data_IF_344020749420
#
_entry.id   IF_344020749420
#
_cell.length_a   1.000
_cell.length_b   1.000
_cell.length_c   1.000
_cell.angle_alpha   90.00
_cell.angle_beta   90.00
_cell.angle_gamma   90.00
#
_symmetry.space_group_name_H-M   'P 1'
#
loop_
_entity.id
_entity.type
_entity.pdbx_description
1 polymer ?
#
# COMPACT_ATOMS: atom_id res chain seq x y z
N UNK A 1 40.83 2.82 52.91
CA UNK A 1 40.85 1.73 51.51
C UNK A 1 39.51 1.06 51.54
N UNK A 2 38.39 0.89 52.73
CA UNK A 2 36.93 0.94 52.43
C UNK A 2 36.07 1.52 51.81
N UNK A 3 36.51 2.91 51.70
CA UNK A 3 35.87 4.03 50.64
C UNK A 3 35.55 3.46 49.68
N UNK A 4 37.22 3.34 48.60
CA UNK A 4 37.75 3.63 47.43
C UNK A 4 37.19 1.88 47.09
N UNK A 5 36.97 0.54 47.55
CA UNK A 5 36.39 -0.39 47.47
C UNK A 5 34.74 0.02 46.63
N UNK A 6 34.19 0.78 47.52
CA UNK A 6 32.89 1.19 47.47
C UNK A 6 32.40 2.38 46.33
N UNK A 7 33.55 2.84 45.97
CA UNK A 7 33.95 3.79 44.52
C UNK A 7 33.85 2.98 43.52
N UNK A 8 34.58 2.28 43.87
CA UNK A 8 34.78 1.08 42.37
C UNK A 8 33.88 -0.18 41.84
N UNK A 9 32.87 -0.34 43.20
CA UNK A 9 31.90 -1.15 42.99
C UNK A 9 30.57 -0.44 42.54
N UNK A 10 30.17 0.84 42.70
CA UNK A 10 29.64 1.56 41.96
C UNK A 10 30.21 2.01 40.39
N UNK A 11 31.01 1.89 40.37
CA UNK A 11 31.32 2.29 38.96
C UNK A 11 31.52 1.34 37.91
N UNK A 12 31.92 -0.07 38.10
CA UNK A 12 30.95 -1.54 37.77
C UNK A 12 30.17 -1.68 37.62
N UNK A 13 28.95 -1.52 38.36
CA UNK A 13 27.52 -1.35 38.29
C UNK A 13 26.88 -0.96 37.51
N UNK A 14 27.34 0.75 37.09
CA UNK A 14 27.15 1.60 35.88
C UNK A 14 27.73 0.94 34.84
N UNK A 15 28.62 0.23 34.35
CA UNK A 15 28.97 -0.28 33.19
C UNK A 15 28.24 -1.57 32.54
N UNK A 16 27.22 -1.88 33.80
CA UNK A 16 26.62 -3.28 33.32
C UNK A 16 25.53 -3.06 32.82
N UNK A 17 24.87 -1.79 32.90
CA UNK A 17 23.39 -1.55 32.84
C UNK A 17 23.48 -1.29 31.21
N UNK A 18 24.48 -0.96 30.35
CA UNK A 18 24.57 -0.49 28.92
C UNK A 18 24.31 -1.49 27.95
N UNK A 19 23.91 -2.81 28.10
CA UNK A 19 23.79 -3.96 26.89
C UNK A 19 22.17 -4.29 26.84
N UNK A 20 21.28 -3.48 26.60
CA UNK A 20 20.02 -3.54 25.89
C UNK A 20 20.59 -4.09 24.49
N UNK A 21 20.69 -5.87 24.11
CA UNK A 21 20.85 -6.63 23.15
C UNK A 21 19.64 -6.26 22.36
N UNK A 22 19.20 -6.09 21.64
CA UNK A 22 18.35 -5.77 20.74
C UNK A 22 18.42 -6.75 19.56
N UNK A 23 17.28 -8.04 20.21
CA UNK A 23 17.56 -8.78 19.08
C UNK A 23 16.17 -9.07 18.07
N UNK A 24 16.81 -9.21 16.85
CA UNK A 24 15.89 -9.14 15.75
C UNK A 24 15.74 -10.98 15.38
N UNK A 25 14.39 -10.89 15.44
CA UNK A 25 13.78 -12.28 15.26
C UNK A 25 12.85 -12.01 14.03
N UNK A 26 12.91 -12.97 13.07
CA UNK A 26 12.01 -13.06 12.06
C UNK A 26 10.64 -13.40 12.45
N UNK A 27 9.81 -12.70 12.27
CA UNK A 27 8.02 -12.72 12.76
C UNK A 27 7.54 -12.99 10.93
N UNK A 28 6.43 -14.14 11.37
CA UNK A 28 5.76 -13.88 10.43
C UNK A 28 4.71 -12.60 9.46
N UNK A 29 5.07 -12.54 8.44
CA UNK A 29 4.20 -11.29 7.56
C UNK A 29 2.97 -11.09 8.07
N UNK A 30 1.96 -12.07 8.26
CA UNK A 30 0.82 -12.08 8.41
C UNK A 30 0.37 -11.95 9.89
N UNK A 31 1.24 -12.34 10.50
CA UNK A 31 1.04 -11.69 11.92
C UNK A 31 1.20 -10.00 12.23
N UNK A 32 -0.30 -9.51 12.62
CA UNK A 32 -0.43 -8.20 13.03
C UNK A 32 0.43 -7.99 14.34
N UNK A 33 1.44 -6.91 14.03
CA UNK A 33 2.34 -6.31 15.31
C UNK A 33 2.26 -4.73 15.22
N UNK A 34 1.55 -4.38 15.90
CA UNK A 34 1.65 -3.01 16.06
C UNK A 34 2.49 -2.18 17.38
N UNK A 35 3.59 -1.84 17.12
CA UNK A 35 4.94 -1.31 17.68
C UNK A 35 4.66 0.07 18.11
N UNK A 36 4.20 0.70 17.06
CA UNK A 36 4.36 2.20 17.14
C UNK A 36 2.77 2.92 17.23
N UNK A 37 2.03 1.86 16.74
CA UNK A 37 0.66 2.64 16.76
C UNK A 37 0.25 3.32 15.38
N UNK A 38 1.76 3.80 14.78
CA UNK A 38 1.59 4.24 13.35
C UNK A 38 0.79 2.99 12.06
N UNK A 39 0.82 3.87 10.69
CA UNK A 39 0.32 2.44 9.47
C UNK A 39 1.31 1.52 9.29
N UNK A 40 0.95 0.60 9.35
CA UNK A 40 1.67 -0.50 9.14
C UNK A 40 1.62 -1.33 7.74
N UNK A 41 2.47 -2.57 7.19
CA UNK A 41 1.90 -3.25 6.19
C UNK A 41 0.30 -3.98 6.72
N UNK A 42 0.10 -4.52 7.85
CA UNK A 42 -1.38 -5.03 8.28
C UNK A 42 -2.29 -4.10 8.23
N UNK A 43 -2.32 -2.94 7.92
CA UNK A 43 -3.24 -2.07 7.96
C UNK A 43 -3.47 -1.85 5.85
N UNK A 44 -2.22 -1.40 5.59
CA UNK A 44 -2.40 -1.81 4.29
C UNK A 44 -2.81 -2.75 3.60
N UNK A 45 -2.60 -4.03 3.85
CA UNK A 45 -3.38 -5.49 3.52
C UNK A 45 -5.14 -5.35 3.52
N UNK A 46 -5.45 -5.21 5.48
CA UNK A 46 -6.55 -5.26 5.31
C UNK A 46 -7.20 -4.18 4.51
N UNK A 47 -6.97 -2.74 4.43
CA UNK A 47 -7.52 -1.43 3.72
C UNK A 47 -7.45 -2.30 2.42
N UNK A 48 -6.83 -2.59 1.97
CA UNK A 48 -6.61 -3.05 0.51
C UNK A 48 -7.96 -4.19 0.11
N UNK A 49 -7.58 -5.37 0.71
CA UNK A 49 -8.48 -6.19 1.13
C UNK A 49 -10.33 -6.06 0.68
N UNK A 50 -10.21 -4.96 2.18
CA UNK A 50 -12.04 -4.54 2.42
C UNK A 50 -12.40 -3.73 1.24
N UNK A 51 -11.14 -2.66 0.85
CA UNK A 51 -11.85 -1.75 -0.40
C UNK A 51 -11.41 -1.91 -1.85
N UNK A 52 -10.97 -3.38 -1.78
CA UNK A 52 -11.09 -4.54 -3.09
C UNK A 52 -12.19 -5.03 -3.54
N UNK A 53 -12.84 -5.82 -2.04
CA UNK A 53 -14.08 -6.69 -2.01
C UNK A 53 -15.22 -5.33 -2.36
N UNK A 54 -15.07 -4.24 -1.93
CA UNK A 54 -16.35 -3.29 -1.86
C UNK A 54 -16.46 -2.62 -2.97
N UNK A 55 -15.37 -2.11 -3.80
CA UNK A 55 -15.28 -1.91 -5.02
C UNK A 55 -16.18 -3.02 -5.99
N UNK A 56 -15.46 -4.28 -6.30
CA UNK A 56 -16.21 -5.68 -7.02
C UNK A 56 -17.32 -5.98 -6.62
N UNK A 57 -18.03 -5.59 -5.43
CA UNK A 57 -19.16 -5.61 -5.00
C UNK A 57 -20.45 -4.91 -5.78
N UNK A 58 -20.08 -3.41 -6.17
CA UNK A 58 -20.73 -3.15 -6.61
C UNK A 58 -21.14 -2.72 -7.82
N UNK A 59 -22.29 -2.40 -8.18
CA UNK A 59 -23.01 -2.71 -9.66
C UNK A 59 -22.62 -2.52 -10.89
N UNK A 60 -21.32 -1.18 -10.91
CA UNK A 60 -20.24 -0.20 -11.87
C UNK A 60 -19.92 -2.15 -12.78
N UNK A 61 -19.66 -2.91 -11.91
CA UNK A 61 -19.27 -4.50 -12.65
C UNK A 61 -19.97 -5.06 -13.33
N UNK A 62 -21.30 -5.20 -12.88
CA UNK A 62 -21.91 -6.41 -13.83
C UNK A 62 -22.74 -5.14 -14.72
N UNK A 63 -22.83 -4.32 -14.78
CA UNK A 63 -23.54 -3.03 -15.41
C UNK A 63 -22.34 -2.90 -16.80
N UNK A 64 -21.22 -3.03 -16.33
CA UNK A 64 -19.95 -2.73 -17.26
C UNK A 64 -19.57 -4.36 -18.61
N UNK A 65 -19.90 -5.64 -17.56
CA UNK A 65 -19.58 -7.21 -17.82
C UNK A 65 -20.75 -7.15 -18.95
N UNK A 66 -22.26 -6.56 -18.57
CA UNK A 66 -23.36 -6.78 -19.19
C UNK A 66 -23.03 -5.80 -20.56
N UNK A 67 -22.79 -4.25 -20.89
CA UNK A 67 -22.59 -3.81 -21.75
C UNK A 67 -21.43 -4.00 -22.82
N UNK A 68 -20.32 -4.17 -22.00
CA UNK A 68 -19.23 -4.83 -23.10
C UNK A 68 -18.53 -6.18 -23.37
N UNK A 69 -19.76 -7.13 -22.75
CA UNK A 69 -19.18 -8.74 -22.65
C UNK A 69 -17.84 -9.01 -22.78
N UNK A 70 -17.49 -8.36 -21.85
CA UNK A 70 -15.75 -8.71 -21.20
C UNK A 70 -15.48 -8.15 -19.64
N UNK A 71 -14.90 -8.63 -19.24
CA UNK A 71 -13.98 -7.83 -17.77
C UNK A 71 -13.57 -6.61 -18.04
N UNK A 72 -13.78 -5.88 -17.39
CA UNK A 72 -13.19 -4.09 -17.23
C UNK A 72 -11.48 -4.71 -17.22
N UNK A 73 -11.12 -3.26 -17.94
CA UNK A 73 -9.22 -3.34 -17.47
C UNK A 73 -9.26 -1.89 -16.67
N UNK A 74 -8.65 -2.69 -16.02
CA UNK A 74 -8.60 -1.45 -14.63
C UNK A 74 -7.00 -1.07 -14.24
N UNK A 75 -6.85 0.72 -14.19
CA UNK A 75 -5.04 0.75 -13.61
C UNK A 75 -5.70 1.21 -12.47
N UNK A 76 -4.68 1.05 -11.46
CA UNK A 76 -4.43 1.42 -10.27
C UNK A 76 -3.59 2.10 -10.33
N UNK A 77 -3.88 3.64 -10.22
CA UNK A 77 -3.61 4.94 -10.05
C UNK A 77 -2.65 5.30 -8.65
N UNK A 78 -2.52 5.90 -8.67
CA UNK A 78 -1.24 6.79 -7.62
C UNK A 78 -2.23 7.37 -6.27
N UNK A 79 -1.99 6.91 -5.17
CA UNK A 79 -2.56 7.47 -3.64
C UNK A 79 -1.71 8.35 -3.29
N UNK A 80 -1.99 9.44 -3.18
CA UNK A 80 -1.80 10.77 -2.61
C UNK A 80 -1.90 10.49 -1.13
N UNK A 81 -0.43 10.48 -0.62
CA UNK A 81 -0.70 10.68 0.52
C UNK A 81 -0.49 12.25 1.58
N UNK A 82 -1.36 12.24 2.12
CA UNK A 82 -1.83 13.72 2.83
C UNK A 82 -1.68 13.60 4.42
N UNK A 83 -1.30 12.27 4.92
CA UNK A 83 -1.17 12.44 6.43
C UNK A 83 0.36 13.06 6.70
N UNK A 84 0.27 13.22 8.35
CA UNK A 84 1.54 13.34 9.28
C UNK A 84 2.89 12.40 9.01
N UNK A 85 2.64 11.75 8.30
CA UNK A 85 3.54 10.21 8.83
C UNK A 85 3.77 10.28 7.17
N UNK A 86 5.61 9.50 6.91
CA UNK A 86 5.82 8.95 5.67
C UNK A 86 5.34 7.88 5.61
N UNK A 87 4.46 7.43 4.78
CA UNK A 87 3.49 6.53 4.25
C UNK A 87 3.69 6.21 3.21
N UNK A 88 4.53 4.62 2.49
CA UNK A 88 4.83 4.20 1.52
C UNK A 88 3.33 3.95 0.90
N UNK A 89 3.08 4.98 -0.29
CA UNK A 89 2.07 4.53 -0.36
C UNK A 89 1.81 3.32 -1.94
N UNK A 90 3.18 2.92 -2.11
CA UNK A 90 3.82 1.99 -3.23
C UNK A 90 3.43 0.46 -2.30
N UNK A 91 3.39 0.30 -1.39
CA UNK A 91 3.26 -1.01 -0.65
C UNK A 91 1.44 -0.94 -0.49
N UNK A 92 0.89 -0.08 -0.34
CA UNK A 92 -0.48 0.28 -0.19
C UNK A 92 -1.10 -0.21 -1.87
N UNK A 93 -0.49 0.57 -2.73
CA UNK A 93 -0.76 0.56 -3.86
C UNK A 93 -0.80 -1.12 -4.99
N UNK A 94 0.30 -2.02 -4.62
CA UNK A 94 0.53 -3.40 -4.48
C UNK A 94 -0.34 -4.17 -3.97
N UNK A 95 -0.95 -3.71 -2.54
CA UNK A 95 -1.83 -4.66 -2.32
C UNK A 95 -3.41 -4.51 -3.26
N UNK A 96 -3.67 -3.39 -3.22
CA UNK A 96 -4.74 -3.51 -4.41
C UNK A 96 -4.90 -4.05 -5.79
N UNK A 97 -3.50 -3.73 -6.51
CA UNK A 97 -2.94 -4.55 -7.23
C UNK A 97 -3.48 -6.37 -7.61
N UNK A 98 -2.77 -6.40 -6.10
CA UNK A 98 -2.85 -7.69 -6.00
C UNK A 98 -4.36 -8.50 -6.08
N UNK A 99 -5.42 -7.58 -5.09
CA UNK A 99 -6.44 -8.05 -4.46
C UNK A 99 -7.18 -8.15 -5.90
N UNK A 100 -7.00 -7.11 -6.79
CA UNK A 100 -7.79 -7.37 -8.04
C UNK A 100 -7.22 -8.86 -8.87
N UNK A 101 -5.90 -8.76 -9.02
CA UNK A 101 -5.30 -9.68 -9.79
C UNK A 101 -6.00 -11.06 -9.19
N UNK A 102 -5.95 -11.40 -8.05
CA UNK A 102 -6.59 -12.70 -7.30
C UNK A 102 -8.16 -12.71 -7.38
N UNK A 103 -8.82 -11.54 -7.96
CA UNK A 103 -10.25 -11.87 -7.51
C UNK A 103 -10.49 -12.31 -9.48
N UNK A 104 -9.98 -12.20 -10.38
CA UNK A 104 -9.96 -12.24 -11.68
C UNK A 104 -11.20 -11.83 -11.89
N UNK A 105 -11.99 -10.50 -11.55
CA UNK A 105 -13.43 -10.21 -11.70
C UNK A 105 -12.91 -8.53 -12.86
N UNK A 106 -11.31 -8.54 -13.16
CA UNK A 106 -10.79 -7.36 -13.50
C UNK A 106 -9.48 -7.56 -14.09
N UNK A 107 -9.03 -7.18 -15.36
CA UNK A 107 -7.59 -7.04 -15.87
C UNK A 107 -6.86 -5.68 -15.33
N UNK A 108 -5.55 -6.11 -14.78
CA UNK A 108 -5.07 -5.00 -14.66
C UNK A 108 -3.91 -4.52 -14.89
N UNK A 109 -3.59 -3.20 -15.31
CA UNK A 109 -3.10 -3.14 -15.96
C UNK A 109 -1.78 -2.33 -16.05
N UNK A 110 -0.49 -2.30 -16.16
CA UNK A 110 0.74 -1.34 -15.47
C UNK A 110 0.41 -0.20 -15.05
N UNK A 111 0.71 0.68 -13.89
CA UNK A 111 0.78 2.31 -13.94
C UNK A 111 1.57 2.66 -14.76
N UNK A 112 1.51 4.35 -14.97
CA UNK A 112 2.48 5.17 -15.53
C UNK A 112 3.78 4.87 -15.64
N UNK A 113 4.58 4.65 -14.30
CA UNK A 113 6.27 4.81 -13.99
C UNK A 113 6.74 3.32 -14.42
N UNK A 114 5.95 2.36 -13.82
CA UNK A 114 6.73 0.78 -15.20
C UNK A 114 6.27 1.03 -16.48
N UNK A 115 5.03 1.35 -17.00
CA UNK A 115 4.79 1.12 -18.28
C UNK A 115 6.07 1.88 -19.22
N UNK A 116 6.61 2.73 -18.39
CA UNK A 116 7.75 3.44 -19.48
C UNK A 116 9.37 2.07 -19.24
N UNK A 117 9.91 2.33 -18.70
CA UNK A 117 10.51 0.34 -18.26
C UNK A 117 9.54 -0.40 -19.12
N UNK A 118 8.79 -1.11 -19.44
CA UNK A 118 8.40 -1.67 -20.54
C UNK A 118 8.76 -1.49 -22.00
N UNK A 119 8.25 -0.38 -22.14
CA UNK A 119 8.62 0.00 -23.43
C UNK A 119 10.14 0.35 -24.08
N UNK A 120 10.75 0.56 -23.03
CA UNK A 120 12.47 0.76 -23.44
C UNK A 120 12.98 -0.85 -23.28
N UNK A 121 11.84 -1.90 -22.59
CA UNK A 121 12.30 -3.53 -22.60
C UNK A 121 12.10 -3.58 -24.04
N UNK A 122 10.35 -3.08 -24.15
CA UNK A 122 10.15 -3.20 -25.64
C UNK A 122 10.59 -2.67 -26.78
N UNK A 123 11.54 -1.99 -26.90
CA UNK A 123 12.31 -1.03 -27.99
C UNK A 123 14.09 -2.06 -27.97
N UNK A 124 14.26 -2.58 -27.01
CA UNK A 124 15.28 -3.24 -27.08
C UNK A 124 15.08 -4.88 -27.43
N UNK A 125 13.82 -5.36 -27.59
CA UNK A 125 13.34 -6.40 -28.42
C UNK A 125 13.25 -5.96 -29.78
N UNK A 126 13.28 -4.71 -29.97
CA UNK A 126 12.84 -4.83 -31.46
C UNK A 126 14.48 -5.00 -32.00
N UNK A 127 15.81 -4.81 -31.33
CA UNK A 127 17.33 -4.94 -31.78
C UNK A 127 17.35 -6.00 -31.55
N UNK A 128 17.29 -6.94 -30.62
CA UNK A 128 17.89 -8.22 -30.00
C UNK A 128 16.97 -9.58 -30.09
N UNK A 129 15.38 -9.28 -29.67
CA UNK A 129 14.86 -10.54 -29.97
C UNK A 129 14.40 -11.16 -31.37
N UNK A 130 14.04 -12.54 -31.41
CA UNK A 130 13.42 -12.82 -32.66
C UNK A 130 12.31 -12.23 -33.40
N UNK A 131 11.60 -11.87 -34.77
CA UNK A 131 10.78 -11.50 -35.15
C UNK A 131 9.45 -12.12 -34.86
N UNK A 132 9.68 -13.55 -34.82
CA UNK A 132 8.09 -14.52 -34.02
C UNK A 132 8.19 -14.18 -32.70
N UNK A 133 8.88 -13.36 -31.99
CA UNK A 133 8.93 -13.24 -30.79
C UNK A 133 8.78 -12.09 -29.64
N UNK A 134 9.02 -11.58 -30.95
CA UNK A 134 9.25 -9.72 -29.88
C UNK A 134 7.83 -9.36 -29.97
N UNK A 135 7.61 -8.31 -28.87
CA UNK A 135 6.50 -7.59 -28.56
C UNK A 135 6.54 -6.48 -29.49
N UNK A 136 5.08 -6.27 -29.70
CA UNK A 136 4.55 -5.21 -31.19
C UNK A 136 4.63 -3.61 -30.08
N UNK A 137 4.81 -2.82 -30.80
CA UNK A 137 4.48 -1.51 -30.35
C UNK A 137 2.89 -1.22 -30.71
N UNK A 138 2.05 -0.55 -30.03
CA UNK A 138 0.96 0.04 -30.20
C UNK A 138 0.09 -1.02 -29.60
N UNK A 139 0.00 -2.00 -29.10
CA UNK A 139 -0.43 -2.84 -28.26
C UNK A 139 -0.64 -2.74 -27.13
N UNK A 140 -0.43 -2.15 -26.09
CA UNK A 140 -0.67 -2.17 -24.60
C UNK A 140 -2.27 -1.87 -24.87
N UNK A 141 -2.73 -2.96 -23.71
CA UNK A 141 -4.15 -2.46 -23.76
C UNK A 141 -4.15 -1.41 -22.78
N UNK A 142 -5.55 -0.45 -23.35
CA UNK A 142 -6.21 0.68 -22.67
C UNK A 142 -7.20 0.25 -21.49
N UNK A 143 -6.87 1.17 -20.90
CA UNK A 143 -7.91 0.92 -19.22
C UNK A 143 -8.97 1.85 -19.46
N UNK A 144 -10.09 0.82 -19.20
CA UNK A 144 -11.75 1.59 -18.90
C UNK A 144 -11.64 2.18 -17.70
N UNK A 145 -11.05 1.86 -17.06
CA UNK A 145 -11.22 2.50 -15.46
C UNK A 145 -9.74 2.92 -14.73
N UNK A 146 -9.67 4.06 -13.83
CA UNK A 146 -8.68 3.95 -12.78
C UNK A 146 -9.22 4.52 -11.69
N UNK A 147 -8.21 3.53 -10.56
CA UNK A 147 -8.64 3.46 -9.30
C UNK A 147 -7.35 4.95 -8.91
N UNK A 148 -8.05 5.72 -8.52
CA UNK A 148 -7.36 6.63 -7.92
C UNK A 148 -7.24 6.83 -6.02
N UNK A 149 -6.92 7.73 -5.38
CA UNK A 149 -6.68 7.75 -3.51
C UNK A 149 -6.22 8.75 -3.17
N UNK A 150 -6.29 9.00 -1.81
CA UNK A 150 -5.60 9.72 -0.86
C UNK A 150 -5.76 9.28 0.55
N UNK A 151 -4.68 9.02 1.61
CA UNK A 151 -4.05 8.59 2.72
C UNK A 151 -4.41 9.96 3.27
N UNK A 152 -5.31 10.26 4.47
CA UNK A 152 -5.39 11.46 5.36
C UNK A 152 -5.01 11.06 6.76
N UNK A 153 -4.43 11.93 7.69
CA UNK A 153 -4.68 11.76 9.14
C UNK A 153 -4.53 12.53 9.85
N UNK A 154 -5.18 12.20 11.10
CA UNK A 154 -5.24 13.04 12.19
C UNK A 154 -4.87 12.53 13.80
N UNK A 155 -4.11 13.34 14.04
CA UNK A 155 -3.56 13.20 15.19
C UNK A 155 -3.58 13.94 16.00
N UNK A 156 -4.00 13.19 17.92
CA UNK A 156 -4.58 14.11 18.85
C UNK A 156 -3.80 13.10 19.67
N UNK A 157 -3.05 14.25 20.70
CA UNK A 157 -2.15 13.90 21.69
C UNK A 157 -2.22 14.89 22.76
N UNK A 158 -2.13 14.07 23.80
CA UNK A 158 -2.28 14.40 25.43
C UNK A 158 -0.76 13.96 26.15
N UNK A 159 -0.12 14.47 26.41
CA UNK A 159 0.97 14.35 27.58
C UNK A 159 1.35 12.72 27.03
N UNK A 160 1.52 11.58 27.55
CA UNK A 160 1.63 10.42 26.75
C UNK A 160 0.93 9.30 25.98
N UNK A 161 -0.02 10.01 26.05
CA UNK A 161 -1.50 9.41 24.93
C UNK A 161 -1.88 10.04 23.75
N UNK A 162 -1.96 9.00 22.77
CA UNK A 162 -1.71 9.86 21.35
C UNK A 162 -3.02 8.91 20.41
N UNK A 163 -3.74 9.62 20.02
CA UNK A 163 -4.70 9.12 18.97
C UNK A 163 -4.72 9.43 17.50
N UNK A 164 -4.40 8.32 16.85
CA UNK A 164 -4.05 8.58 15.50
C UNK A 164 -5.64 7.85 14.74
N UNK A 165 -5.87 8.99 13.92
CA UNK A 165 -7.22 8.53 13.26
C UNK A 165 -6.27 8.33 11.16
N UNK A 166 -6.95 7.57 10.34
CA UNK A 166 -6.57 7.51 9.45
C UNK A 166 -7.80 7.22 8.80
N UNK A 167 -7.92 7.92 7.12
CA UNK A 167 -8.83 8.13 6.26
C UNK A 167 -8.67 7.83 5.09
N UNK A 168 -8.71 6.86 4.41
CA UNK A 168 -8.20 6.26 2.89
C UNK A 168 -9.70 6.23 2.47
N UNK A 169 -9.64 7.41 1.41
CA UNK A 169 -10.74 7.22 0.05
C UNK A 169 -10.08 7.05 -1.00
N UNK A 170 -10.83 6.37 -1.62
CA UNK A 170 -10.62 5.70 -2.84
C UNK A 170 -11.82 5.96 -3.91
N UNK A 171 -11.49 6.39 -5.08
CA UNK A 171 -12.54 6.71 -6.29
C UNK A 171 -12.28 5.70 -7.49
N UNK A 172 -13.12 5.21 -8.12
CA UNK A 172 -13.01 4.34 -9.24
C UNK A 172 -13.46 5.43 -10.45
N UNK A 173 -12.92 5.54 -11.36
CA UNK A 173 -13.46 6.66 -12.65
C UNK A 173 -13.06 6.38 -14.00
N UNK A 174 -14.54 6.26 -14.78
CA UNK A 174 -14.36 5.84 -15.95
C UNK A 174 -13.21 6.61 -16.88
N UNK A 175 -12.66 6.22 -17.60
CA UNK A 175 -11.12 6.89 -18.16
C UNK A 175 -11.81 7.37 -19.80
N UNK A 176 -12.87 7.34 -20.01
CA UNK A 176 -13.74 7.85 -21.27
C UNK A 176 -14.76 9.34 -20.73
N UNK A 177 -15.38 9.48 -19.79
CA UNK A 177 -16.27 9.89 -19.24
C UNK A 177 -15.92 10.86 -17.87
N UNK A 178 -14.73 10.49 -17.66
CA UNK A 178 -14.37 11.29 -15.99
C UNK A 178 -15.88 11.07 -15.02
N UNK A 179 -16.52 10.25 -15.10
CA UNK A 179 -17.50 9.74 -14.60
C UNK A 179 -17.03 8.57 -12.61
N UNK A 180 -17.36 9.25 -11.63
CA UNK A 180 -17.12 8.69 -10.87
C UNK A 180 -18.16 7.27 -10.75
N UNK A 181 -17.50 6.26 -10.98
CA UNK A 181 -18.88 5.30 -11.01
C UNK A 181 -19.08 4.44 -9.64
N UNK A 182 -17.83 4.69 -8.55
CA UNK A 182 -17.59 3.85 -7.06
C UNK A 182 -16.65 5.26 -6.78
N UNK A 183 -17.21 5.02 -5.34
CA UNK A 183 -15.92 6.20 -4.12
C UNK A 183 -15.96 5.10 -3.09
N UNK A 184 -15.35 4.77 -1.80
CA UNK A 184 -15.16 4.17 -1.53
C UNK A 184 -14.06 5.02 0.17
N UNK A 185 -14.48 4.55 1.43
CA UNK A 185 -13.59 5.42 2.40
C UNK A 185 -13.74 4.41 3.08
N UNK A 186 -12.62 3.88 3.98
CA UNK A 186 -12.21 3.28 5.37
C UNK A 186 -11.69 4.11 6.03
N UNK A 187 -11.77 4.55 7.63
CA UNK A 187 -11.21 4.86 8.62
C UNK A 187 -10.43 4.02 9.57
N UNK A 188 -9.49 4.26 9.93
CA UNK A 188 -8.77 3.23 11.18
C UNK A 188 -8.88 4.50 12.42
N UNK A 189 -8.93 3.99 13.57
CA UNK A 189 -8.47 4.84 14.62
C UNK A 189 -7.58 4.06 15.61
N UNK A 190 -6.85 4.54 16.05
CA UNK A 190 -5.53 4.24 16.83
C UNK A 190 -5.18 4.99 18.05
N UNK A 191 -5.29 4.57 19.25
CA UNK A 191 -4.87 4.23 20.08
C UNK A 191 -3.83 3.93 21.17
N UNK A 192 -3.04 5.28 21.00
CA UNK A 192 -1.11 4.67 22.08
C UNK A 192 -1.61 4.92 23.27
N UNK A 193 -1.44 4.26 24.17
CA UNK A 193 -1.10 4.25 25.56
C UNK A 193 0.11 4.06 26.59
N UNK A 194 1.15 4.89 27.20
CA UNK A 194 2.30 4.37 27.95
C UNK A 194 1.74 4.19 29.12
#
# INVERSE_FOLDING_TARGET
>A
MKRIFLFSAVLIMIFAAGCQRRTVSRIDPGQAVDLSGRWNDTDSRLVAEEMIRDVLSRPWLSRFETRAGRVPVVIVGDVRNRSHEHIDAETFIRNMEREFVNSGAVRVVQGAEFREQIRQERADQQEFASPETMARWRREIGADYILTGTMNSIVDQHRRDRIIYYQINLELTDMETNEKVWIGEKQIKKAVRN
#
